data_IF_999617539387
#
_entry.id   IF_999617539387
#
_cell.length_a   1.000
_cell.length_b   1.000
_cell.length_c   1.000
_cell.angle_alpha   90.00
_cell.angle_beta   90.00
_cell.angle_gamma   90.00
#
_symmetry.space_group_name_H-M   'P 1'
#
loop_
_entity.id
_entity.type
_entity.pdbx_description
1 polymer ?
#
# COMPACT_ATOMS: atom_id res chain seq x y z
N UNK A 1 -37.95 0.55 3.09
CA UNK A 1 -37.61 -0.47 2.15
C UNK A 1 -35.94 -0.38 2.40
N UNK A 2 -36.11 -1.53 3.58
CA UNK A 2 -33.90 -1.53 3.43
C UNK A 2 -33.95 -2.67 2.05
N UNK A 3 -32.95 -1.73 1.51
CA UNK A 3 -32.22 -2.79 1.02
C UNK A 3 -31.06 -3.73 1.97
N UNK A 4 -31.37 -4.78 2.06
CA UNK A 4 -30.55 -5.61 2.99
C UNK A 4 -29.56 -6.07 1.19
N UNK A 5 -28.94 -5.73 1.69
CA UNK A 5 -27.43 -6.14 0.33
C UNK A 5 -26.27 -7.39 0.96
N UNK A 6 -27.32 -8.43 0.18
CA UNK A 6 -26.76 -9.51 0.59
C UNK A 6 -25.06 -9.49 -0.02
N UNK A 7 -24.66 -9.81 0.11
CA UNK A 7 -22.77 -10.21 -0.02
C UNK A 7 -22.56 -11.71 -0.26
N UNK A 8 -22.78 -12.25 -1.71
CA UNK A 8 -22.97 -13.03 -1.94
C UNK A 8 -21.04 -13.25 -2.11
N UNK A 9 -20.97 -13.70 -1.02
CA UNK A 9 -19.75 -14.46 -1.47
C UNK A 9 -19.05 -15.61 -3.11
N UNK A 10 -18.90 -14.22 -3.70
CA UNK A 10 -18.86 -14.68 -5.61
C UNK A 10 -17.54 -14.48 -5.98
N UNK A 11 -16.71 -15.75 -5.95
CA UNK A 11 -15.50 -16.07 -7.01
C UNK A 11 -15.61 -14.95 -8.04
N UNK A 12 -14.61 -14.10 -8.23
CA UNK A 12 -14.76 -13.54 -9.35
C UNK A 12 -13.53 -14.29 -10.26
N UNK A 13 -13.97 -13.85 -11.36
CA UNK A 13 -12.94 -14.28 -12.96
C UNK A 13 -12.00 -13.09 -13.12
N UNK A 14 -10.68 -13.37 -13.27
CA UNK A 14 -10.07 -11.99 -13.83
C UNK A 14 -9.41 -12.98 -15.09
N UNK A 15 -9.88 -12.76 -16.42
CA UNK A 15 -8.69 -12.78 -17.49
C UNK A 15 -8.35 -11.65 -18.14
N UNK A 16 -6.61 -12.04 -18.31
CA UNK A 16 -5.50 -10.70 -18.47
C UNK A 16 -5.25 -11.61 -19.86
N UNK A 17 -5.26 -10.51 -21.22
CA UNK A 17 -4.13 -10.46 -22.12
C UNK A 17 -2.72 -10.17 -22.18
N UNK A 18 -2.04 -11.15 -22.31
CA UNK A 18 -0.38 -11.42 -22.07
C UNK A 18 0.02 -11.62 -23.05
N UNK A 19 1.67 -11.11 -23.31
CA UNK A 19 2.71 -11.27 -24.54
C UNK A 19 2.93 -12.71 -24.77
N UNK A 20 2.77 -13.33 -25.68
CA UNK A 20 3.43 -14.54 -26.15
C UNK A 20 4.87 -14.54 -25.36
N UNK A 21 6.01 -13.64 -24.91
CA UNK A 21 6.96 -14.31 -24.28
C UNK A 21 6.71 -14.63 -23.14
N UNK A 22 5.87 -13.87 -22.49
CA UNK A 22 5.71 -13.94 -20.99
C UNK A 22 4.94 -15.25 -20.46
N UNK A 23 3.90 -15.43 -21.87
CA UNK A 23 3.28 -16.89 -21.87
C UNK A 23 4.14 -18.10 -22.03
N UNK A 24 5.18 -17.89 -22.60
CA UNK A 24 6.48 -18.77 -22.71
C UNK A 24 7.01 -19.00 -21.51
N UNK A 25 7.23 -17.70 -20.65
CA UNK A 25 8.26 -17.86 -19.52
C UNK A 25 7.66 -18.47 -18.38
N UNK A 26 6.31 -18.09 -18.17
CA UNK A 26 5.07 -19.05 -17.22
C UNK A 26 4.86 -19.83 -17.49
N UNK A 27 5.08 -20.72 -18.68
CA UNK A 27 4.82 -22.34 -18.88
C UNK A 27 6.14 -23.05 -18.62
N UNK A 28 7.03 -22.25 -18.69
CA UNK A 28 8.29 -22.76 -18.29
C UNK A 28 8.97 -23.41 -16.68
N UNK A 29 7.87 -22.38 -16.06
CA UNK A 29 8.19 -22.41 -14.48
C UNK A 29 6.69 -22.99 -14.30
N UNK A 30 6.42 -23.99 -14.71
CA UNK A 30 5.18 -25.14 -14.89
C UNK A 30 4.84 -26.00 -13.47
N UNK A 31 6.22 -25.48 -12.08
CA UNK A 31 5.61 -25.70 -10.52
C UNK A 31 5.40 -24.32 -10.07
N UNK A 32 5.48 -23.60 -10.39
CA UNK A 32 4.19 -22.06 -9.77
C UNK A 32 3.06 -22.17 -9.90
N UNK A 33 1.96 -22.16 -8.59
CA UNK A 33 0.80 -21.95 -9.26
C UNK A 33 0.59 -20.30 -9.55
N UNK A 34 0.61 -20.12 -10.97
CA UNK A 34 0.09 -18.62 -11.07
C UNK A 34 -1.06 -17.88 -10.57
N UNK A 35 -2.33 -18.58 -10.49
CA UNK A 35 -3.17 -17.85 -9.84
C UNK A 35 -2.98 -17.96 -8.59
N UNK A 36 -2.45 -18.52 -7.82
CA UNK A 36 -2.12 -18.05 -6.61
C UNK A 36 -1.45 -16.56 -6.11
N UNK A 37 0.30 -16.83 -7.20
CA UNK A 37 0.83 -16.22 -6.93
C UNK A 37 0.55 -14.58 -7.30
N UNK A 38 -0.40 -14.76 -8.95
CA UNK A 38 -1.52 -13.39 -9.15
C UNK A 38 -2.10 -12.68 -8.06
N UNK A 39 -3.27 -13.64 -7.56
CA UNK A 39 -4.10 -13.27 -6.57
C UNK A 39 -3.09 -12.59 -5.00
N UNK A 40 -2.17 -12.59 -4.18
CA UNK A 40 -1.34 -12.14 -3.60
C UNK A 40 -0.25 -11.12 -4.22
N UNK A 41 -0.37 -11.21 -5.16
CA UNK A 41 0.37 -9.75 -6.09
C UNK A 41 -0.80 -8.63 -6.10
N UNK A 42 -1.84 -9.13 -6.65
CA UNK A 42 -2.54 -8.16 -6.87
C UNK A 42 -3.50 -7.26 -4.92
N UNK A 43 -3.47 -8.42 -4.43
CA UNK A 43 -4.04 -7.82 -2.99
C UNK A 43 -3.04 -7.35 -2.61
N UNK A 44 -1.79 -7.67 -2.45
CA UNK A 44 -0.55 -6.32 -1.67
C UNK A 44 -0.31 -5.05 -2.52
N UNK A 45 -0.60 -5.47 -3.72
CA UNK A 45 -0.41 -3.97 -4.79
C UNK A 45 -1.56 -3.27 -4.30
N UNK A 46 -3.03 -3.70 -4.15
CA UNK A 46 -3.87 -3.02 -4.04
C UNK A 46 -4.09 -2.42 -2.58
N UNK A 47 -3.57 -2.95 -1.10
CA UNK A 47 -3.49 -2.63 0.22
C UNK A 47 -2.32 -1.49 -0.32
N UNK A 48 -1.80 -1.61 -0.99
CA UNK A 48 -0.34 -0.24 -1.01
C UNK A 48 -0.45 0.94 -1.47
N UNK A 49 -1.45 0.45 -2.71
CA UNK A 49 -2.48 1.50 -3.61
C UNK A 49 -2.94 2.38 -2.97
N UNK A 50 -3.98 1.61 -1.89
CA UNK A 50 -5.20 2.27 -1.38
C UNK A 50 -4.28 2.97 -0.06
N UNK A 51 -3.50 2.90 0.69
CA UNK A 51 -2.11 3.66 1.66
C UNK A 51 -1.95 4.97 0.96
N UNK A 52 -1.37 4.27 -0.19
CA UNK A 52 -1.06 6.04 -0.90
C UNK A 52 -2.05 6.73 -1.24
N UNK A 53 -2.86 6.56 -1.40
CA UNK A 53 -4.54 7.16 -1.71
C UNK A 53 -4.55 7.76 -0.79
N UNK A 54 -4.57 7.26 0.67
CA UNK A 54 -5.07 7.75 1.73
C UNK A 54 -3.89 8.54 2.03
N UNK A 55 -2.82 8.59 2.31
CA UNK A 55 -1.31 9.60 2.73
C UNK A 55 -1.76 10.96 1.17
N UNK A 56 -1.95 10.65 0.17
CA UNK A 56 -2.22 11.65 -0.70
C UNK A 56 -3.50 12.72 -0.40
N UNK A 57 -4.50 11.61 0.08
CA UNK A 57 -6.09 12.96 1.19
C UNK A 57 -5.70 13.52 2.33
N UNK A 58 -4.65 12.48 2.78
CA UNK A 58 -4.13 13.32 4.39
C UNK A 58 -3.49 14.51 3.79
N UNK A 59 -2.91 13.91 3.14
CA UNK A 59 -1.53 15.25 2.91
C UNK A 59 -1.65 16.59 1.78
N UNK A 60 -3.07 16.22 1.37
CA UNK A 60 -3.51 17.09 -0.26
C UNK A 60 -3.69 18.91 0.63
N UNK A 61 -3.98 19.09 1.60
CA UNK A 61 -4.01 20.38 1.94
C UNK A 61 -2.50 20.84 2.92
N UNK A 62 -1.60 19.71 3.43
CA UNK A 62 0.04 20.12 3.91
C UNK A 62 0.61 20.97 3.00
N UNK A 63 1.25 22.20 4.03
CA UNK A 63 2.02 23.36 3.66
C UNK A 63 3.08 23.47 4.29
N UNK A 64 3.28 22.44 5.36
CA UNK A 64 4.53 21.95 5.90
C UNK A 64 5.77 22.30 4.75
N UNK A 65 7.06 22.81 4.90
CA UNK A 65 8.26 22.75 4.66
C UNK A 65 9.32 21.72 4.89
N UNK A 66 10.19 21.59 4.13
CA UNK A 66 11.79 20.69 4.85
C UNK A 66 11.99 21.49 5.88
N UNK A 67 12.21 23.10 6.17
CA UNK A 67 12.45 23.44 6.95
C UNK A 67 11.68 23.21 8.17
N UNK A 68 10.38 23.07 8.30
CA UNK A 68 9.30 23.40 8.97
C UNK A 68 8.88 21.38 9.71
N UNK A 69 9.72 20.54 9.08
CA UNK A 69 9.60 19.19 9.44
C UNK A 69 11.10 19.34 9.85
N UNK A 70 12.12 19.79 9.77
CA UNK A 70 13.49 19.75 10.50
C UNK A 70 13.03 20.51 11.67
N UNK A 71 12.41 21.70 11.85
CA UNK A 71 12.16 22.52 13.20
C UNK A 71 11.56 21.76 14.16
N UNK A 72 10.68 21.12 14.06
CA UNK A 72 9.69 20.03 15.09
C UNK A 72 10.08 18.54 14.97
N UNK A 73 11.43 18.37 14.41
CA UNK A 73 12.17 17.26 14.54
C UNK A 73 12.76 17.58 15.81
N UNK A 74 13.84 18.51 15.75
CA UNK A 74 14.63 19.71 16.50
C UNK A 74 13.52 19.77 18.22
N UNK A 75 12.19 19.69 17.59
CA UNK A 75 11.68 20.05 18.88
C UNK A 75 11.27 19.12 19.60
N UNK A 76 11.07 18.14 18.83
CA UNK A 76 10.35 16.70 19.62
C UNK A 76 11.94 16.24 20.52
N UNK A 77 13.16 16.00 19.67
CA UNK A 77 14.15 15.53 19.81
C UNK A 77 15.14 16.48 21.49
N UNK A 78 14.56 17.41 21.44
CA UNK A 78 15.16 18.55 22.48
C UNK A 78 13.68 18.51 23.73
N UNK A 79 12.81 17.93 23.44
CA UNK A 79 11.55 17.34 24.36
C UNK A 79 12.06 15.99 24.87
N UNK A 80 12.00 15.12 24.40
CA UNK A 80 12.67 13.99 24.84
C UNK A 80 13.70 13.74 25.46
N UNK A 81 14.85 14.67 25.18
CA UNK A 81 15.96 14.65 25.83
C UNK A 81 15.77 14.83 27.50
N UNK A 82 15.40 16.39 27.28
CA UNK A 82 14.69 17.21 28.70
C UNK A 82 14.02 16.46 29.50
N UNK A 83 12.99 15.31 29.07
CA UNK A 83 12.84 14.51 30.15
C UNK A 83 13.19 13.80 30.49
N UNK A 84 14.46 12.78 29.57
CA UNK A 84 14.96 11.56 29.85
C UNK A 84 17.03 11.82 30.29
N UNK A 85 17.17 13.33 30.40
CA UNK A 85 18.05 13.42 30.83
C UNK A 85 19.31 12.89 29.86
N UNK A 86 18.96 13.07 28.30
CA UNK A 86 19.79 13.12 27.80
C UNK A 86 20.20 13.98 26.72
N UNK A 87 22.12 14.58 26.75
CA UNK A 87 22.40 15.53 25.79
C UNK A 87 21.99 15.10 24.03
N UNK A 88 21.50 16.35 23.75
CA UNK A 88 21.08 16.65 22.78
C UNK A 88 22.28 18.13 21.90
#
# INVERSE_FOLDING_TARGET
MERKVFVLAGSATLTLAISPSLKGELRELNWVNWSEETRRFLEERVRKLKLLKKLDTMTKDSRLTEEDIMEIGAKINKGIAKRHGIKV
#
